data_IF_065379387711
#
_entry.id   IF_065379387711
#
_cell.length_a   1.000
_cell.length_b   1.000
_cell.length_c   1.000
_cell.angle_alpha   90.00
_cell.angle_beta   90.00
_cell.angle_gamma   90.00
#
_symmetry.space_group_name_H-M   'P 1'
#
loop_
_entity.id
_entity.type
_entity.pdbx_description
1 polymer ?
#
# COMPACT_ATOMS: atom_id res chain seq x y z
N UNK A 1 -4.79 -16.50 2.55
CA UNK A 1 -4.56 -15.07 2.38
C UNK A 1 -5.14 -14.77 0.89
N UNK A 2 -6.49 -14.93 0.65
CA UNK A 2 -6.74 -14.28 -0.73
C UNK A 2 -8.10 -13.59 -0.66
N UNK A 3 -9.07 -13.50 0.51
CA UNK A 3 -10.43 -12.53 0.39
C UNK A 3 -10.16 -11.28 0.84
N UNK A 4 -9.65 -10.93 2.22
CA UNK A 4 -9.61 -9.58 2.80
C UNK A 4 -8.76 -8.38 1.77
N UNK A 5 -7.93 -8.75 0.98
CA UNK A 5 -7.19 -7.36 -0.09
C UNK A 5 -8.32 -7.26 -1.16
N UNK A 6 -9.19 -8.65 -1.20
CA UNK A 6 -9.69 -8.86 -2.49
C UNK A 6 -11.28 -8.16 -2.63
N UNK A 7 -12.01 -7.98 -1.40
CA UNK A 7 -13.16 -6.94 -1.23
C UNK A 7 -13.07 -5.58 -0.95
N UNK A 8 -11.73 -5.33 -0.22
CA UNK A 8 -11.36 -4.38 0.31
C UNK A 8 -10.97 -3.52 -1.33
N UNK A 9 -10.71 -3.92 -1.86
CA UNK A 9 -10.61 -3.37 -3.55
C UNK A 9 -11.89 -3.01 -4.40
N UNK A 10 -12.69 -4.59 -4.39
CA UNK A 10 -14.08 -4.43 -5.21
C UNK A 10 -15.19 -3.67 -4.87
N UNK A 11 -14.85 -3.41 -3.77
CA UNK A 11 -16.27 -2.49 -2.75
C UNK A 11 -16.34 -0.97 -3.29
N UNK A 12 -14.55 -0.39 -3.57
CA UNK A 12 -15.23 0.87 -3.24
C UNK A 12 -14.91 1.68 -5.03
N UNK A 13 -15.96 2.86 -4.86
CA UNK A 13 -15.90 3.55 -5.92
C UNK A 13 -14.58 4.62 -5.27
N UNK A 14 -13.25 4.30 -6.14
CA UNK A 14 -11.91 5.31 -5.89
C UNK A 14 -11.94 7.05 -6.17
N UNK A 15 -12.91 6.95 -6.90
CA UNK A 15 -13.60 8.54 -7.60
C UNK A 15 -14.40 9.11 -6.47
N UNK A 16 -15.18 7.93 -5.85
CA UNK A 16 -16.44 8.92 -5.14
C UNK A 16 -15.93 9.09 -3.85
N UNK A 17 -14.88 8.87 -3.47
CA UNK A 17 -13.78 9.01 -1.80
C UNK A 17 -13.10 10.31 -1.83
N UNK A 18 -13.11 11.52 -0.63
CA UNK A 18 -11.89 11.71 -0.71
C UNK A 18 -10.42 11.28 -0.55
N UNK A 19 -9.46 11.63 -0.53
CA UNK A 19 -8.04 11.06 -0.90
C UNK A 19 -7.67 10.31 0.17
N UNK A 20 -8.20 11.38 1.50
CA UNK A 20 -7.96 10.54 3.28
C UNK A 20 -8.82 10.12 3.67
N UNK A 21 -10.03 9.34 2.78
CA UNK A 21 -11.14 8.47 3.31
C UNK A 21 -10.40 7.36 2.46
N UNK A 22 -9.69 7.60 1.49
CA UNK A 22 -9.21 6.29 0.86
C UNK A 22 -8.30 5.27 1.56
N UNK A 23 -7.24 6.58 1.75
CA UNK A 23 -6.28 6.56 2.49
C UNK A 23 -6.62 5.58 3.98
N UNK A 24 -7.27 6.37 4.37
CA UNK A 24 -7.88 5.43 5.84
C UNK A 24 -8.29 3.86 5.32
N UNK A 25 -9.01 3.49 4.28
CA UNK A 25 -9.72 2.48 3.59
C UNK A 25 -9.04 1.30 3.39
N UNK A 26 -7.54 2.26 2.81
CA UNK A 26 -6.96 1.14 2.10
C UNK A 26 -5.63 0.88 3.46
N UNK A 27 -5.11 1.60 3.82
CA UNK A 27 -3.83 1.76 4.89
C UNK A 27 -4.16 0.84 5.75
N UNK A 28 -5.31 1.21 6.53
CA UNK A 28 -5.70 0.53 7.86
C UNK A 28 -5.61 -0.81 7.94
N UNK A 29 -6.18 -1.55 7.30
CA UNK A 29 -6.43 -2.86 7.17
C UNK A 29 -5.13 -3.57 6.80
N UNK A 30 -4.36 -3.14 6.00
CA UNK A 30 -2.94 -3.48 5.46
C UNK A 30 -2.09 -3.45 6.82
N UNK A 31 -2.08 -2.10 7.56
CA UNK A 31 -1.04 -1.97 8.98
C UNK A 31 -2.08 -2.88 9.66
N UNK A 32 -2.90 -3.13 10.02
CA UNK A 32 -3.37 -4.19 11.28
C UNK A 32 -3.14 -5.36 10.87
N UNK A 33 -3.37 -6.11 9.52
CA UNK A 33 -2.71 -7.53 9.33
C UNK A 33 -1.24 -7.20 9.66
N UNK A 34 -0.51 -6.60 8.84
CA UNK A 34 1.08 -6.47 9.52
C UNK A 34 1.03 -6.72 11.02
N UNK A 35 0.54 -6.12 11.80
CA UNK A 35 0.60 -6.35 13.17
C UNK A 35 0.29 -7.22 13.75
N UNK A 36 -1.13 -7.71 13.56
CA UNK A 36 -1.08 -9.27 13.70
C UNK A 36 -0.05 -10.04 13.39
N UNK A 37 0.17 -10.26 12.05
CA UNK A 37 1.17 -10.92 11.52
C UNK A 37 2.70 -10.66 11.23
N UNK A 38 3.35 -10.34 12.13
CA UNK A 38 4.69 -10.20 12.34
C UNK A 38 6.10 -10.47 11.08
N UNK A 39 5.49 -12.39 11.51
CA UNK A 39 6.34 -12.95 10.54
C UNK A 39 5.96 -12.78 8.87
N UNK A 40 4.60 -12.40 8.79
CA UNK A 40 4.68 -11.60 6.94
C UNK A 40 5.66 -11.00 6.55
N UNK A 41 6.34 -9.76 7.62
CA UNK A 41 7.34 -9.16 6.92
C UNK A 41 8.91 -9.96 6.36
N UNK A 42 9.27 -10.91 7.49
CA UNK A 42 10.07 -12.04 6.13
C UNK A 42 9.83 -12.04 4.92
N UNK A 43 8.58 -11.75 4.06
CA UNK A 43 8.17 -12.67 2.90
C UNK A 43 8.60 -11.25 2.02
N UNK A 44 8.77 -9.53 2.40
CA UNK A 44 8.89 -8.59 1.61
C UNK A 44 9.69 -7.90 1.93
N UNK A 45 10.86 -8.17 2.92
CA UNK A 45 11.71 -7.36 3.75
C UNK A 45 13.41 -7.37 3.01
N UNK A 46 12.98 -8.50 2.29
CA UNK A 46 15.11 -8.94 1.80
C UNK A 46 15.06 -8.78 0.31
N UNK A 47 15.67 -8.00 -0.07
CA UNK A 47 16.65 -8.19 -1.15
C UNK A 47 17.66 -9.32 -1.15
N UNK A 48 18.10 -9.82 -0.02
CA UNK A 48 18.50 -10.84 0.23
C UNK A 48 18.10 -12.35 0.30
N UNK A 49 16.93 -12.51 -0.09
CA UNK A 49 16.15 -13.33 0.29
C UNK A 49 16.89 -14.95 -1.51
N UNK A 50 16.76 -16.06 -0.64
CA UNK A 50 16.77 -16.85 -1.88
C UNK A 50 16.04 -17.14 -2.71
N UNK A 51 16.77 -17.33 -3.92
CA UNK A 51 15.56 -17.08 -5.12
C UNK A 51 14.37 -17.39 -4.97
N UNK A 52 14.45 -18.75 -4.75
CA UNK A 52 12.93 -19.73 -4.76
C UNK A 52 12.12 -18.87 -4.05
N UNK A 53 12.14 -18.53 -3.07
CA UNK A 53 11.62 -17.35 -2.10
C UNK A 53 10.96 -16.27 -2.60
N UNK A 54 11.71 -15.16 -3.54
CA UNK A 54 11.70 -14.07 -3.56
C UNK A 54 10.64 -14.48 -5.24
N UNK A 55 10.69 -15.94 -5.72
CA UNK A 55 10.01 -16.20 -7.09
C UNK A 55 8.18 -16.41 -6.43
N UNK A 56 8.01 -16.65 -4.65
CA UNK A 56 6.92 -17.20 -4.48
C UNK A 56 5.78 -15.54 -4.40
N UNK A 57 6.94 -14.91 -4.07
CA UNK A 57 6.57 -13.32 -3.40
C UNK A 57 6.26 -12.59 -5.27
N UNK A 58 6.62 -12.59 -6.12
CA UNK A 58 6.84 -11.80 -7.41
C UNK A 58 5.39 -11.88 -7.82
N UNK A 59 4.48 -12.66 -7.75
CA UNK A 59 2.86 -12.46 -7.98
C UNK A 59 2.11 -11.83 -7.59
N UNK A 60 1.88 -12.05 -5.60
CA UNK A 60 1.60 -11.12 -4.80
C UNK A 60 1.90 -9.64 -4.90
N UNK A 61 3.00 -9.22 -5.40
CA UNK A 61 3.79 -8.27 -5.33
C UNK A 61 3.10 -7.47 -7.14
N UNK A 62 3.14 -8.30 -8.14
CA UNK A 62 2.55 -7.74 -9.02
C UNK A 62 1.22 -7.42 -8.95
N UNK A 63 0.04 -7.91 -8.18
CA UNK A 63 -1.36 -7.96 -8.16
C UNK A 63 -1.23 -6.91 -7.07
N UNK A 64 -0.85 -6.66 -6.07
CA UNK A 64 -0.91 -5.64 -5.31
C UNK A 64 -0.30 -4.02 -6.08
N UNK A 65 0.58 -4.13 -6.96
CA UNK A 65 0.92 -3.09 -7.89
C UNK A 65 -0.23 -2.66 -8.58
N UNK A 66 -1.00 -3.59 -9.27
CA UNK A 66 -1.76 -3.47 -10.22
C UNK A 66 -2.77 -3.20 -9.63
N UNK A 67 -3.53 -3.64 -8.76
CA UNK A 67 -4.21 -2.68 -7.76
C UNK A 67 -4.00 -1.12 -7.77
N UNK A 68 -3.30 -0.66 -7.46
CA UNK A 68 -2.65 0.54 -6.80
C UNK A 68 -3.31 1.33 -8.29
N UNK A 69 -1.96 0.68 -9.40
CA UNK A 69 -2.20 1.58 -10.55
C UNK A 69 -3.93 1.42 -11.27
N UNK A 70 -4.68 0.74 -10.97
CA UNK A 70 -6.73 0.32 -11.58
C UNK A 70 -7.04 1.90 -10.20
N UNK A 71 -6.79 1.94 -9.18
CA UNK A 71 -6.95 2.94 -8.25
C UNK A 71 -6.43 4.44 -8.86
N UNK A 72 -5.49 4.44 -9.18
CA UNK A 72 -4.56 5.66 -9.45
C UNK A 72 -5.72 5.93 -10.97
N UNK A 73 -5.79 4.97 -12.02
CA UNK A 73 -6.48 4.97 -13.30
C UNK A 73 -7.39 5.92 -12.78
N UNK A 74 -8.51 5.42 -11.42
CA UNK A 74 -10.07 5.90 -11.88
C UNK A 74 -9.78 7.21 -11.47
N UNK A 75 -9.02 7.70 -10.26
CA UNK A 75 -8.66 9.13 -10.02
C UNK A 75 -8.40 10.02 -10.93
N UNK A 76 -7.81 9.31 -11.56
CA UNK A 76 -7.02 10.10 -12.78
C UNK A 76 -6.64 9.98 -14.04
N UNK A 77 -8.22 9.45 -14.69
CA UNK A 77 -8.04 9.00 -16.15
C UNK A 77 -7.01 9.55 -17.29
N UNK A 78 -6.84 10.78 -17.19
CA UNK A 78 -5.87 11.28 -18.23
C UNK A 78 -4.53 11.34 -17.78
N UNK A 79 -4.17 10.65 -16.45
CA UNK A 79 -2.49 10.35 -16.20
C UNK A 79 -1.70 9.45 -17.45
N UNK A 80 -0.95 9.85 -17.63
CA UNK A 80 -0.07 8.78 -18.84
C UNK A 80 0.27 8.06 -18.14
N UNK A 81 -0.07 6.10 -19.03
CA UNK A 81 0.27 5.04 -18.55
C UNK A 81 1.76 5.13 -17.83
N UNK A 82 2.70 5.99 -17.96
CA UNK A 82 4.21 5.49 -17.78
C UNK A 82 4.41 6.37 -16.24
N UNK A 83 3.35 7.71 -16.27
CA UNK A 83 3.60 8.01 -15.09
C UNK A 83 2.55 7.49 -13.84
N UNK A 84 1.29 6.92 -14.23
CA UNK A 84 0.84 6.26 -13.49
C UNK A 84 1.71 5.04 -13.02
N UNK A 85 2.16 3.66 -13.53
CA UNK A 85 3.26 2.79 -13.51
C UNK A 85 3.83 3.35 -12.63
N UNK A 86 4.52 4.21 -12.46
CA UNK A 86 5.90 5.02 -11.89
C UNK A 86 5.09 6.03 -10.20
N UNK A 87 4.28 6.55 -10.38
CA UNK A 87 3.42 6.96 -9.19
C UNK A 87 2.91 5.39 -8.59
N UNK A 88 2.67 4.47 -8.90
CA UNK A 88 1.89 3.11 -7.79
C UNK A 88 3.31 2.52 -7.63
N UNK A 89 4.34 2.56 -8.25
CA UNK A 89 5.74 1.68 -7.82
C UNK A 89 6.28 2.82 -6.75
N UNK A 90 6.49 3.85 -6.68
CA UNK A 90 6.82 4.76 -5.63
C UNK A 90 6.00 5.01 -4.51
N UNK A 91 4.87 4.69 -4.56
CA UNK A 91 3.50 4.51 -3.79
C UNK A 91 3.75 3.36 -2.64
N UNK A 92 4.04 2.51 -3.43
CA UNK A 92 4.00 0.93 -3.11
C UNK A 92 5.87 1.02 -2.44
N UNK A 93 6.60 1.55 -2.59
CA UNK A 93 8.15 1.73 -1.64
C UNK A 93 7.57 2.34 -0.97
N UNK A 94 7.31 3.55 -0.51
CA UNK A 94 6.91 4.53 0.40
C UNK A 94 6.27 3.76 1.68
N UNK A 95 4.87 3.24 1.17
CA UNK A 95 4.25 2.22 2.29
C UNK A 95 5.67 1.04 2.68
N UNK A 96 5.88 0.45 2.53
CA UNK A 96 6.85 -0.84 2.25
C UNK A 96 7.66 -0.50 3.07
N UNK A 97 8.38 0.72 2.95
CA UNK A 97 9.40 0.98 4.20
C UNK A 97 8.92 2.11 5.61
N UNK A 98 7.55 2.40 5.57
CA UNK A 98 7.16 3.06 6.61
C UNK A 98 6.79 1.92 7.48
N UNK A 99 5.52 1.34 7.02
CA UNK A 99 4.93 -0.01 7.55
C UNK A 99 6.04 -0.67 8.67
N UNK A 100 7.37 -0.68 8.06
CA UNK A 100 8.08 -1.33 9.01
C UNK A 100 7.99 -0.63 10.39
N UNK A 101 8.28 0.46 10.16
CA UNK A 101 8.48 1.36 11.60
C UNK A 101 7.07 1.43 12.28
N UNK A 102 5.83 1.39 11.86
CA UNK A 102 4.75 1.01 12.22
C UNK A 102 4.74 -0.13 12.78
N UNK A 103 4.83 -1.32 12.64
CA UNK A 103 4.82 -2.60 13.26
C UNK A 103 5.82 -2.56 14.34
N UNK A 104 7.33 -1.54 14.18
CA UNK A 104 8.37 -1.87 15.18
C UNK A 104 7.78 -1.46 16.38
N UNK A 105 7.02 -0.01 16.30
CA UNK A 105 5.73 0.37 17.60
C UNK A 105 4.84 -0.20 18.81
N UNK A 106 4.74 0.54 19.29
CA UNK A 106 4.38 0.19 20.29
C UNK A 106 3.17 1.08 20.58
N UNK A 107 1.75 0.98 21.44
CA UNK A 107 1.02 1.88 21.96
C UNK A 107 0.79 3.23 21.20
N UNK A 108 0.76 4.53 22.17
CA UNK A 108 0.75 5.94 20.85
C UNK A 108 1.88 5.97 19.80
N UNK A 109 2.63 5.55 20.01
CA UNK A 109 3.87 5.37 18.90
C UNK A 109 3.40 5.16 17.92
N UNK A 110 2.53 4.08 17.96
CA UNK A 110 2.39 2.99 16.91
C UNK A 110 1.18 4.08 16.01
N UNK A 111 0.79 4.67 16.89
CA UNK A 111 -1.11 5.55 16.44
C UNK A 111 -0.07 6.44 15.53
N UNK A 112 1.21 7.06 16.11
CA UNK A 112 1.65 8.79 15.45
C UNK A 112 2.35 8.17 14.12
N UNK A 113 2.94 6.86 14.12
CA UNK A 113 3.88 6.32 12.99
C UNK A 113 2.76 5.85 12.07
N UNK A 114 1.56 5.45 11.97
CA UNK A 114 0.55 5.01 11.28
C UNK A 114 0.29 6.68 10.47
N UNK A 115 -0.24 7.59 11.41
CA UNK A 115 -0.32 8.72 11.29
C UNK A 115 0.69 8.86 10.03
N UNK A 116 2.03 9.46 10.40
CA UNK A 116 2.49 10.27 9.03
C UNK A 116 3.01 9.26 8.14
N UNK A 117 2.71 7.60 8.47
CA UNK A 117 2.78 6.93 7.11
C UNK A 117 1.50 7.54 5.99
N UNK A 118 0.40 7.22 6.30
CA UNK A 118 -0.71 8.36 5.63
C UNK A 118 -0.67 9.57 5.12
N UNK A 119 0.01 10.71 5.91
CA UNK A 119 0.63 12.16 5.78
C UNK A 119 1.63 11.85 4.81
N UNK A 120 2.31 10.87 4.39
CA UNK A 120 3.64 10.48 3.42
C UNK A 120 2.81 10.42 2.03
N UNK A 121 2.25 9.38 1.89
CA UNK A 121 1.36 8.72 0.91
C UNK A 121 0.47 9.87 0.44
N UNK A 122 -0.17 10.88 1.30
CA UNK A 122 -1.10 11.64 1.14
C UNK A 122 -0.50 12.78 0.05
N UNK A 123 0.51 13.24 0.89
CA UNK A 123 2.06 14.26 0.34
C UNK A 123 2.43 13.97 -0.97
N UNK A 124 2.43 12.54 -1.39
CA UNK A 124 3.23 12.04 -2.38
C UNK A 124 1.78 12.00 -3.54
N UNK A 125 0.33 11.80 -3.22
CA UNK A 125 -0.50 11.28 -4.25
C UNK A 125 -1.23 12.14 -4.55
N UNK A 126 -1.40 13.79 -3.56
CA UNK A 126 -2.73 14.27 -3.68
C UNK A 126 -1.97 15.24 -5.24
N UNK A 127 -1.01 15.76 -5.71
CA UNK A 127 -1.04 16.30 -6.61
C UNK A 127 -0.99 15.61 -8.19
N UNK A 128 -1.17 13.96 -7.99
CA UNK A 128 -1.78 13.46 -9.15
C UNK A 128 -3.28 12.75 -9.06
N UNK A 129 -3.51 12.69 -7.40
CA UNK A 129 -5.08 11.60 -7.71
C UNK A 129 -5.88 12.68 -6.56
N UNK A 130 -5.64 13.70 -5.85
CA UNK A 130 -5.80 14.29 -4.81
C UNK A 130 -7.31 15.29 -5.22
#
# INVERSE_FOLDING_TARGET
MGAAHREAFEAIDFAALTLDDLLDRIVDPIVGFNIANPGFKALFARPDMPDGLSDAARPIQAALLGRIETMIGARAPGLPEGERQRTARVCAQIFQAMVVLVVAAEGDERQAMTGELKKALRGYLAPVIG
#
